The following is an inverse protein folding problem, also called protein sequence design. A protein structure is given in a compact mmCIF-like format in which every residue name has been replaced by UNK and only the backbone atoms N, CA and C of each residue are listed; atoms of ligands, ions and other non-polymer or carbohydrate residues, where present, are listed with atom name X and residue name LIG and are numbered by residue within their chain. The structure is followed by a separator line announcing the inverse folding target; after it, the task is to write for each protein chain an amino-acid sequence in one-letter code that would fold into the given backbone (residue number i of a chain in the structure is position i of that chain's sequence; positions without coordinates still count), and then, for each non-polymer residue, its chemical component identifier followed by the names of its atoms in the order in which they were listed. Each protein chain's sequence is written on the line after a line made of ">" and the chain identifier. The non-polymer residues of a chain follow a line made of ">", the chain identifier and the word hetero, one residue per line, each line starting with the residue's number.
data_IF_154060504282
#
_entry.id   IF_154060504282
#
_cell.length_a   1.000
_cell.length_b   1.000
_cell.length_c   1.000
_cell.angle_alpha   90.00
_cell.angle_beta   90.00
_cell.angle_gamma   90.00
#
_symmetry.space_group_name_H-M   'P 1'
#
loop_
_entity.id
_entity.type
_entity.pdbx_description
1 polymer ?
#
# COMPACT_ATOMS: atom_id res chain seq x y z
N UNK A 1 -1.87 6.30 -26.84
CA UNK A 1 -1.46 5.11 -27.37
C UNK A 1 -1.88 3.79 -26.94
N UNK A 2 -1.74 2.85 -27.66
CA UNK A 2 -2.71 1.43 -27.41
C UNK A 2 -2.00 0.50 -27.47
N UNK A 3 -1.68 -0.13 -25.82
CA UNK A 3 -0.95 -0.88 -25.82
C UNK A 3 -1.22 -2.37 -26.50
N UNK A 4 -0.24 -3.39 -27.02
CA UNK A 4 -0.41 -4.80 -27.51
C UNK A 4 0.09 -5.74 -25.77
N UNK A 5 -0.66 -6.56 -25.78
CA UNK A 5 -0.39 -7.27 -25.07
C UNK A 5 0.37 -8.66 -26.04
N UNK A 6 1.92 -9.51 -26.13
CA UNK A 6 1.79 -10.23 -26.40
C UNK A 6 1.25 -11.28 -25.35
N UNK A 7 1.10 -12.67 -26.60
CA UNK A 7 0.83 -14.03 -25.83
C UNK A 7 2.18 -14.31 -25.23
N UNK A 8 2.19 -15.19 -24.11
CA UNK A 8 3.32 -16.05 -23.23
C UNK A 8 3.45 -17.56 -24.46
N UNK A 9 4.93 -17.40 -24.78
CA UNK A 9 4.77 -18.62 -25.92
C UNK A 9 4.79 -19.82 -25.30
N UNK A 10 4.37 -20.80 -24.95
CA UNK A 10 4.08 -22.40 -24.74
C UNK A 10 4.23 -22.61 -23.42
N UNK A 11 3.25 -22.37 -22.97
CA UNK A 11 2.83 -22.71 -21.98
C UNK A 11 1.88 -21.86 -20.81
N UNK A 12 0.58 -22.10 -21.24
CA UNK A 12 -0.33 -21.21 -20.48
C UNK A 12 -0.07 -20.58 -18.86
N UNK A 13 -0.06 -19.99 -18.55
CA UNK A 13 0.28 -19.63 -16.91
C UNK A 13 -0.16 -18.33 -16.95
N UNK A 14 -1.08 -17.99 -16.87
CA UNK A 14 -1.85 -16.28 -17.00
C UNK A 14 -1.22 -15.60 -15.92
N UNK A 15 -0.67 -15.96 -15.35
CA UNK A 15 0.03 -15.48 -13.63
C UNK A 15 1.38 -13.98 -14.59
N UNK A 16 2.04 -14.50 -15.61
CA UNK A 16 3.15 -13.77 -16.57
C UNK A 16 2.10 -12.99 -17.61
N UNK A 17 2.48 -11.81 -17.86
CA UNK A 17 1.79 -10.93 -19.12
C UNK A 17 3.11 -9.67 -19.72
N UNK A 18 3.09 -9.70 -20.62
CA UNK A 18 3.94 -8.56 -21.19
C UNK A 18 3.78 -7.30 -21.51
N UNK A 19 3.59 -6.36 -21.40
CA UNK A 19 3.61 -4.86 -21.96
C UNK A 19 4.57 -4.12 -22.93
N UNK A 20 4.15 -3.18 -23.84
CA UNK A 20 5.34 -2.48 -24.12
C UNK A 20 4.43 -0.98 -23.99
N UNK A 21 5.43 -0.15 -23.40
CA UNK A 21 5.08 1.10 -23.48
C UNK A 21 5.95 2.12 -24.35
N UNK A 22 5.74 3.27 -24.67
CA UNK A 22 6.71 4.08 -25.53
C UNK A 22 6.50 5.28 -24.85
N UNK A 23 8.11 5.39 -23.96
CA UNK A 23 8.43 6.81 -24.00
C UNK A 23 9.03 7.66 -24.27
N UNK A 24 9.03 8.81 -24.66
CA UNK A 24 9.84 9.60 -25.60
C UNK A 24 10.80 8.91 -26.95
N UNK A 25 9.88 8.21 -27.81
CA UNK A 25 10.00 7.66 -28.82
C UNK A 25 11.26 6.21 -28.45
N UNK A 26 11.14 5.83 -27.29
CA UNK A 26 12.28 4.72 -26.91
C UNK A 26 10.93 3.67 -26.57
N UNK A 27 10.98 2.54 -26.55
CA UNK A 27 9.99 1.48 -26.61
C UNK A 27 10.39 0.66 -25.06
N UNK A 28 9.89 0.53 -24.09
CA UNK A 28 10.17 -0.22 -22.80
C UNK A 28 9.21 -1.44 -22.86
N UNK A 29 10.15 -2.47 -22.51
CA UNK A 29 8.87 -4.32 -22.31
C UNK A 29 8.60 -4.17 -21.14
N UNK A 30 7.70 -4.56 -20.40
CA UNK A 30 7.07 -4.22 -19.21
C UNK A 30 6.82 -5.97 -18.88
N UNK A 31 7.63 -6.51 -17.95
CA UNK A 31 7.60 -7.98 -17.73
C UNK A 31 6.69 -7.63 -16.25
N UNK A 32 5.31 -8.53 -16.66
CA UNK A 32 4.92 -8.13 -14.96
C UNK A 32 4.15 -9.93 -14.88
N UNK A 33 4.27 -9.84 -13.86
CA UNK A 33 3.99 -10.74 -12.90
C UNK A 33 2.27 -10.31 -11.75
N UNK A 34 0.95 -11.40 -11.86
CA UNK A 34 -0.07 -11.12 -11.23
C UNK A 34 0.29 -11.22 -9.69
N UNK A 35 -0.16 -9.54 -9.04
CA UNK A 35 -0.14 -9.52 -7.23
C UNK A 35 -1.27 -9.13 -7.11
N UNK A 36 -1.44 -10.36 -5.81
CA UNK A 36 -2.74 -10.57 -5.19
C UNK A 36 -2.71 -9.93 -4.04
N UNK A 37 -2.88 -9.02 -3.13
CA UNK A 37 -3.08 -8.39 -1.77
C UNK A 37 -4.64 -7.70 -1.59
N UNK A 38 -5.37 -8.39 -2.16
CA UNK A 38 -7.26 -7.95 -1.82
C UNK A 38 -7.68 -9.49 -1.43
N UNK A 39 -8.00 -9.76 -0.02
CA UNK A 39 -8.82 -11.07 0.18
C UNK A 39 -9.91 -11.25 -0.62
N UNK A 40 -10.69 -12.33 -0.29
CA UNK A 40 -12.16 -12.68 -1.00
C UNK A 40 -13.27 -11.64 0.35
N UNK A 41 -12.65 -11.61 1.76
CA UNK A 41 -13.07 -11.12 2.46
C UNK A 41 -12.64 -9.20 2.51
N UNK A 42 -12.11 -8.81 1.84
CA UNK A 42 -12.29 -7.48 1.82
C UNK A 42 -13.36 -6.54 2.23
N UNK A 43 -13.28 -5.43 2.67
CA UNK A 43 -14.23 -5.17 2.69
C UNK A 43 -14.24 -3.32 3.13
N UNK A 44 -15.13 -3.01 2.66
CA UNK A 44 -14.75 -1.09 2.49
C UNK A 44 -16.54 -0.86 3.64
N UNK A 45 -16.18 -0.56 4.59
CA UNK A 45 -16.71 0.00 5.47
C UNK A 45 -17.44 1.92 6.03
N UNK A 46 -18.32 1.85 5.30
CA UNK A 46 -18.76 3.38 5.66
C UNK A 46 -19.99 3.73 6.48
N UNK A 47 -20.80 4.95 7.02
CA UNK A 47 -21.48 4.95 7.65
C UNK A 47 -22.61 5.78 7.09
N UNK A 48 -23.65 5.30 7.57
CA UNK A 48 -25.18 5.77 7.46
C UNK A 48 -25.21 6.84 7.75
N UNK A 49 -26.49 7.84 7.29
CA UNK A 49 -26.65 8.97 7.75
C UNK A 49 -27.51 9.07 9.91
N UNK A 50 -27.84 7.94 9.96
CA UNK A 50 -27.91 7.69 10.76
C UNK A 50 -27.01 6.75 12.53
N UNK A 51 -25.52 6.37 11.57
CA UNK A 51 -24.57 6.61 12.56
C UNK A 51 -24.13 4.82 12.57
N UNK A 52 -25.03 4.20 11.80
CA UNK A 52 -25.08 3.12 11.75
C UNK A 52 -24.04 2.87 10.83
N UNK A 53 -22.80 1.62 11.30
CA UNK A 53 -21.95 1.21 10.19
C UNK A 53 -22.44 0.67 9.39
N UNK A 54 -22.50 0.95 7.75
CA UNK A 54 -22.33 0.02 6.39
C UNK A 54 -20.89 -0.83 5.95
N UNK A 55 -21.46 -1.81 5.82
CA UNK A 55 -20.30 -2.85 5.23
C UNK A 55 -20.96 -2.99 3.33
N UNK A 56 -19.47 -2.78 2.65
CA UNK A 56 -19.66 -3.82 1.03
C UNK A 56 -18.91 -3.97 0.57
N UNK A 57 -18.60 -5.09 -0.13
CA UNK A 57 -17.86 -5.79 -1.40
C UNK A 57 -17.61 -4.23 -2.05
N UNK A 58 -16.23 -3.55 -2.32
CA UNK A 58 -16.34 -2.91 -3.73
C UNK A 58 -16.23 -3.40 -5.01
N UNK A 59 -16.50 -3.19 -5.89
CA UNK A 59 -16.26 -3.20 -7.24
C UNK A 59 -15.38 -3.37 -7.89
N UNK A 60 -13.77 -4.01 -7.27
CA UNK A 60 -13.05 -3.76 -7.83
C UNK A 60 -12.97 -5.44 -8.06
N UNK A 61 -11.98 -5.70 -9.60
CA UNK A 61 -11.84 -7.10 -9.66
C UNK A 61 -10.16 -7.10 -9.07
N UNK A 62 -9.95 -8.50 -8.49
CA UNK A 62 -8.78 -8.67 -7.82
C UNK A 62 -7.76 -9.58 -8.85
N UNK A 63 -8.01 -9.73 -10.08
CA UNK A 63 -6.91 -10.34 -10.91
C UNK A 63 -6.57 -9.26 -11.58
N UNK A 64 -6.58 -7.92 -11.76
CA UNK A 64 -6.06 -6.89 -12.44
C UNK A 64 -4.79 -6.17 -11.70
N UNK A 65 -4.24 -6.61 -11.26
CA UNK A 65 -3.04 -6.10 -10.68
C UNK A 65 -2.17 -6.76 -10.83
N UNK A 66 -0.73 -6.10 -10.83
CA UNK A 66 0.45 -6.81 -11.55
C UNK A 66 1.60 -5.38 -10.89
N UNK A 67 2.66 -6.35 -10.62
CA UNK A 67 4.46 -5.59 -10.64
C UNK A 67 5.14 -6.67 -11.44
N UNK A 68 6.07 -5.77 -11.98
CA UNK A 68 6.66 -6.43 -12.29
C UNK A 68 8.48 -5.61 -12.77
N UNK A 69 9.22 -5.36 -13.71
CA UNK A 69 9.89 -4.64 -13.78
C UNK A 69 10.26 -4.32 -15.44
N UNK A 70 11.50 -3.84 -16.04
CA UNK A 70 11.16 -3.54 -17.07
C UNK A 70 12.85 -4.19 -17.87
N UNK A 71 12.31 -4.75 -18.91
CA UNK A 71 13.54 -5.46 -19.92
C UNK A 71 14.67 -4.91 -20.01
N UNK A 72 16.17 -5.74 -19.61
CA UNK A 72 17.15 -4.42 -19.85
C UNK A 72 17.59 -3.62 -18.29
N UNK A 73 16.78 -3.54 -17.50
CA UNK A 73 16.56 -2.91 -15.90
C UNK A 73 16.63 -3.48 -15.04
N UNK A 74 16.88 -4.74 -14.29
CA UNK A 74 16.41 -5.52 -13.47
C UNK A 74 16.58 -4.85 -12.46
N UNK A 75 16.93 -3.69 -11.90
CA UNK A 75 16.65 -2.83 -10.73
C UNK A 75 15.73 -1.62 -10.55
N UNK A 76 14.80 -1.82 -11.88
CA UNK A 76 13.47 -1.26 -12.17
C UNK A 76 12.05 -2.08 -11.39
N UNK A 77 11.35 -0.93 -10.88
CA UNK A 77 9.85 -1.60 -10.62
C UNK A 77 8.96 -0.77 -11.23
N UNK A 78 7.50 -1.96 -11.37
CA UNK A 78 6.59 -1.53 -12.45
C UNK A 78 5.47 -1.93 -11.53
N UNK A 79 4.54 -1.28 -10.95
CA UNK A 79 3.43 -1.33 -10.44
C UNK A 79 2.08 -0.95 -11.65
N UNK A 80 1.37 -1.86 -12.09
CA UNK A 80 0.36 -2.03 -13.00
C UNK A 80 -1.15 -2.94 -12.25
N UNK A 81 -2.34 -1.43 -12.66
CA UNK A 81 -3.46 -2.04 -12.44
C UNK A 81 -4.36 -1.83 -13.94
N UNK A 82 -5.34 -3.07 -14.59
CA UNK A 82 -5.64 -3.49 -15.63
C UNK A 82 -7.29 -2.57 -15.22
N UNK A 83 -7.38 -2.95 -13.96
CA UNK A 83 -8.95 -2.87 -13.48
C UNK A 83 -10.22 -1.72 -14.62
N UNK A 84 -9.55 -0.71 -14.76
CA UNK A 84 -10.20 0.33 -15.34
C UNK A 84 -9.35 0.95 -16.46
N UNK A 85 -8.96 0.41 -17.19
CA UNK A 85 -7.64 0.71 -18.28
C UNK A 85 -6.34 0.67 -17.42
N UNK A 86 -5.20 0.74 -18.03
CA UNK A 86 -4.16 0.69 -17.76
C UNK A 86 -3.73 2.26 -16.71
N UNK A 87 -3.37 1.96 -15.78
CA UNK A 87 -3.11 2.56 -14.53
C UNK A 87 -1.87 2.60 -13.78
N UNK A 88 -0.74 3.18 -13.76
CA UNK A 88 0.25 2.74 -12.82
C UNK A 88 1.69 3.32 -12.46
N UNK A 89 2.08 3.17 -12.19
CA UNK A 89 3.76 3.60 -11.73
C UNK A 89 5.18 3.06 -12.53
N UNK A 90 5.71 3.53 -13.67
CA UNK A 90 7.02 2.72 -14.02
C UNK A 90 8.32 3.14 -13.36
N UNK A 91 9.01 2.99 -12.65
CA UNK A 91 9.99 3.45 -11.88
C UNK A 91 11.36 2.82 -12.06
N UNK A 92 12.36 3.35 -12.52
CA UNK A 92 13.81 3.16 -13.13
C UNK A 92 14.86 3.64 -11.67
N UNK A 93 15.97 3.60 -12.20
CA UNK A 93 17.08 4.22 -10.94
C UNK A 93 16.50 5.55 -10.47
N UNK A 94 16.82 6.66 -11.36
CA UNK A 94 16.33 8.08 -10.44
C UNK A 94 15.18 8.64 -11.21
N UNK A 95 14.26 7.97 -11.70
CA UNK A 95 12.92 8.74 -12.48
C UNK A 95 12.44 7.98 -12.16
N UNK A 96 10.76 8.85 -12.15
CA UNK A 96 9.30 7.80 -12.42
C UNK A 96 8.19 8.35 -13.40
N UNK A 97 7.48 7.40 -13.73
CA UNK A 97 7.03 7.54 -14.79
C UNK A 97 5.35 7.04 -14.06
N UNK A 98 4.15 8.02 -14.21
CA UNK A 98 2.90 7.80 -14.13
C UNK A 98 2.02 7.38 -15.51
N UNK A 99 1.58 6.43 -15.18
CA UNK A 99 0.48 5.80 -16.30
C UNK A 99 -0.81 5.99 -15.81
N UNK A 100 -1.85 6.72 -17.17
CA UNK A 100 -3.10 6.87 -16.53
C UNK A 100 -4.03 6.85 -17.48
N UNK A 101 -4.85 6.16 -17.71
CA UNK A 101 -6.11 5.87 -18.81
C UNK A 101 -6.50 7.13 -19.00
N UNK A 102 -6.35 7.49 -20.26
CA UNK A 102 -7.59 8.57 -20.86
C UNK A 102 -8.79 7.83 -21.33
N UNK A 103 -9.93 8.80 -20.47
CA UNK A 103 -11.33 8.63 -20.55
C UNK A 103 -11.70 9.07 -21.67
N UNK A 104 -12.56 8.33 -22.18
CA UNK A 104 -13.82 8.94 -23.28
C UNK A 104 -12.76 8.70 -24.96
N UNK A 105 -12.04 7.59 -24.93
CA UNK A 105 -11.34 7.42 -26.74
C UNK A 105 -11.71 6.13 -26.64
N UNK A 106 -12.51 5.32 -28.04
CA UNK A 106 -12.25 3.87 -28.50
C UNK A 106 -10.90 3.69 -28.70
N UNK A 107 -10.42 2.62 -27.96
CA UNK A 107 -8.97 2.40 -28.17
C UNK A 107 -8.11 2.28 -26.79
N UNK A 108 -8.37 2.20 -25.83
CA UNK A 108 -7.14 1.74 -24.64
C UNK A 108 -6.37 2.97 -24.80
N UNK A 109 -6.10 4.37 -24.76
CA UNK A 109 -5.54 5.29 -24.94
C UNK A 109 -4.61 5.10 -23.61
N UNK A 110 -3.44 5.50 -23.22
CA UNK A 110 -2.91 5.83 -21.92
C UNK A 110 -2.43 7.51 -22.26
N UNK A 111 -2.42 7.82 -20.92
CA UNK A 111 -0.84 9.15 -21.19
C UNK A 111 0.24 8.84 -20.18
N UNK A 112 1.39 9.05 -20.51
CA UNK A 112 2.58 8.45 -19.73
C UNK A 112 3.19 10.05 -18.96
N UNK A 113 3.57 10.40 -18.40
CA UNK A 113 3.72 11.55 -17.72
C UNK A 113 5.03 11.57 -16.30
N UNK A 114 6.13 12.09 -16.73
CA UNK A 114 7.31 11.92 -16.13
C UNK A 114 6.46 12.71 -14.20
N UNK A 115 6.89 11.65 -13.18
CA UNK A 115 6.25 12.30 -11.96
C UNK A 115 7.77 13.60 -11.30
N UNK A 116 7.38 14.39 -11.41
CA UNK A 116 8.41 15.63 -10.59
C UNK A 116 7.73 15.52 -9.25
N UNK A 117 8.57 15.28 -8.37
CA UNK A 117 8.66 15.77 -6.88
C UNK A 117 8.82 17.33 -6.93
N UNK A 118 8.50 18.11 -7.26
CA UNK A 118 8.76 19.85 -7.29
C UNK A 118 9.25 19.98 -5.97
N UNK A 119 10.65 20.91 -5.88
CA UNK A 119 11.51 20.99 -5.13
C UNK A 119 10.59 20.74 -3.59
N UNK A 120 10.39 19.48 -2.90
CA UNK A 120 10.24 19.51 -1.39
C UNK A 120 11.44 19.78 -0.55
N UNK A 121 12.31 20.58 -1.00
CA UNK A 121 13.59 20.70 -0.47
C UNK A 121 13.13 22.13 0.67
N UNK A 122 11.64 22.60 0.66
CA UNK A 122 11.18 23.37 1.60
C UNK A 122 10.09 23.55 1.75
N UNK A 123 9.36 21.93 2.25
CA UNK A 123 7.86 21.48 2.81
C UNK A 123 7.44 20.59 3.33
N UNK A 124 8.91 19.92 3.47
CA UNK A 124 8.48 18.45 4.28
C UNK A 124 10.35 19.12 5.15
N UNK A 125 9.93 19.47 6.28
CA UNK A 125 10.52 19.49 7.41
C UNK A 125 10.81 18.39 8.04
N UNK A 126 11.66 17.09 7.37
CA UNK A 126 11.43 15.89 8.35
C UNK A 126 12.53 16.25 9.35
N UNK A 127 11.88 16.74 10.41
CA UNK A 127 12.40 17.33 11.68
C UNK A 127 11.71 16.20 13.14
N UNK A 128 12.67 14.91 12.88
CA UNK A 128 12.44 13.53 13.79
C UNK A 128 10.80 13.33 13.17
N UNK A 129 10.62 11.98 12.46
CA UNK A 129 9.66 11.48 13.27
C UNK A 129 9.61 11.01 14.72
N UNK A 130 8.26 10.99 15.25
CA UNK A 130 7.99 11.05 16.55
C UNK A 130 8.04 9.35 16.81
N UNK A 131 9.55 8.55 16.35
CA UNK A 131 9.67 7.22 16.50
C UNK A 131 9.33 7.10 17.74
N UNK A 132 8.08 6.38 18.95
CA UNK A 132 7.77 6.09 20.22
C UNK A 132 8.56 4.59 20.06
N UNK A 133 9.53 4.94 20.60
CA UNK A 133 10.16 3.76 21.69
C UNK A 133 9.84 3.57 22.72
N UNK A 134 9.11 2.27 22.96
CA UNK A 134 8.92 1.98 24.10
C UNK A 134 10.15 1.72 25.08
N UNK A 135 10.15 2.37 26.30
CA UNK A 135 11.01 2.23 27.61
C UNK A 135 10.83 0.70 27.74
N UNK A 136 11.95 -0.42 27.80
CA UNK A 136 11.95 -1.61 28.10
C UNK A 136 12.82 -2.94 27.20
N UNK A 137 12.88 -2.68 25.97
CA UNK A 137 13.39 -3.15 25.28
C UNK A 137 15.32 -2.92 25.16
N UNK A 138 15.74 -2.50 26.32
CA UNK A 138 17.31 -2.92 26.25
C UNK A 138 17.71 -4.30 24.96
N UNK A 139 18.15 -3.91 23.64
CA UNK A 139 18.27 -4.71 22.56
C UNK A 139 19.74 -5.73 23.25
N UNK A 140 19.75 -7.23 23.52
CA UNK A 140 20.73 -8.09 23.65
C UNK A 140 21.33 -8.40 22.79
N UNK A 141 22.50 -7.43 22.51
CA UNK A 141 23.25 -7.59 21.07
C UNK A 141 23.65 -9.38 21.36
N UNK A 142 23.02 -10.37 20.92
CA UNK A 142 23.03 -12.11 21.13
C UNK A 142 23.98 -11.93 19.57
N UNK A 143 25.43 -12.12 19.94
CA UNK A 143 26.20 -12.72 19.22
C UNK A 143 26.09 -14.05 18.62
N UNK A 144 25.02 -14.46 17.99
CA UNK A 144 24.92 -15.67 17.46
C UNK A 144 24.54 -16.27 15.89
N UNK A 145 25.46 -15.96 15.52
CA UNK A 145 25.51 -16.24 13.70
C UNK A 145 25.44 -17.93 13.92
N UNK A 146 23.67 -18.00 13.87
CA UNK A 146 23.22 -19.51 13.54
C UNK A 146 22.68 -19.17 12.26
N UNK A 147 22.80 -19.89 10.93
CA UNK A 147 22.06 -19.81 9.54
C UNK A 147 21.10 -18.83 9.48
N UNK A 148 21.30 -17.61 8.99
CA UNK A 148 20.17 -16.47 8.87
C UNK A 148 19.67 -16.11 7.56
N UNK A 149 19.86 -17.26 6.99
CA UNK A 149 19.57 -17.37 5.62
C UNK A 149 18.25 -17.77 5.07
N UNK A 150 17.87 -19.02 6.26
CA UNK A 150 16.34 -19.82 5.88
C UNK A 150 14.88 -19.26 6.77
N UNK A 151 15.42 -18.46 7.09
CA UNK A 151 14.08 -17.32 7.68
C UNK A 151 13.14 -16.78 6.42
N UNK A 152 14.12 -15.79 5.57
CA UNK A 152 13.31 -14.76 4.35
C UNK A 152 12.79 -15.91 3.17
N UNK A 153 13.26 -17.14 3.42
CA UNK A 153 12.17 -18.33 2.13
C UNK A 153 10.73 -18.35 2.28
N UNK A 154 10.20 -18.29 4.06
CA UNK A 154 8.60 -18.13 3.75
C UNK A 154 8.37 -16.88 3.34
N UNK A 155 6.64 -16.88 2.94
CA UNK A 155 6.11 -15.51 2.19
C UNK A 155 5.33 -15.34 3.44
N UNK A 156 5.65 -13.97 3.83
CA UNK A 156 4.73 -13.50 4.65
C UNK A 156 3.67 -12.30 4.64
N UNK A 157 2.67 -12.66 5.46
CA UNK A 157 1.46 -11.56 4.81
C UNK A 157 1.53 -10.83 5.86
N UNK A 158 0.92 -9.45 5.67
CA UNK A 158 0.77 -8.60 7.18
C UNK A 158 -0.94 -8.00 6.32
N UNK A 159 -2.29 -8.43 7.15
CA UNK A 159 -3.19 -8.02 7.25
C UNK A 159 -3.75 -6.56 7.60
N UNK A 160 -3.69 -5.39 6.84
CA UNK A 160 -3.47 -4.34 7.41
C UNK A 160 -5.37 -3.53 7.18
N UNK A 161 -5.65 -2.84 7.92
CA UNK A 161 -6.22 -2.09 8.33
C UNK A 161 -6.09 -0.80 7.91
N UNK A 162 -7.32 -0.24 6.88
CA UNK A 162 -6.49 1.41 6.56
C UNK A 162 -8.15 2.26 7.06
N UNK A 163 -7.92 2.91 7.47
CA UNK A 163 -8.44 4.32 7.58
C UNK A 163 -8.63 5.58 7.02
N UNK A 164 -9.15 6.06 6.70
CA UNK A 164 -8.99 7.62 5.91
C UNK A 164 -9.87 8.31 6.84
N UNK A 165 -9.06 9.11 7.36
CA UNK A 165 -9.92 10.66 8.11
C UNK A 165 -10.69 11.85 6.71
N UNK A 166 -11.95 11.81 7.97
CA UNK A 166 -12.85 13.05 6.86
C UNK A 166 -12.23 13.71 5.52
N UNK A 167 -10.94 14.42 6.17
CA UNK A 167 -10.23 15.54 4.84
C UNK A 167 -9.75 14.92 4.35
N UNK A 168 -9.13 13.66 4.26
CA UNK A 168 -7.96 13.24 3.68
C UNK A 168 -9.47 12.29 2.78
N UNK A 169 -10.46 11.24 2.90
CA UNK A 169 -11.78 11.29 2.27
C UNK A 169 -12.05 12.50 1.13
N UNK A 170 -12.27 13.52 1.68
CA UNK A 170 -13.11 14.62 0.46
C UNK A 170 -11.65 14.96 -0.30
N UNK A 171 -10.31 15.05 0.06
CA UNK A 171 -9.13 15.44 -0.93
C UNK A 171 -9.23 14.32 -1.94
N UNK A 172 -9.52 13.23 -1.55
CA UNK A 172 -9.02 11.92 -2.55
C UNK A 172 -10.27 11.73 -3.51
N UNK A 173 -11.54 12.56 -3.30
CA UNK A 173 -12.41 13.09 -4.25
C UNK A 173 -13.78 12.82 -3.31
N UNK A 174 -13.88 12.67 -2.62
CA UNK A 174 -15.24 12.15 -1.76
C UNK A 174 -16.20 11.13 -2.22
N UNK A 175 -15.93 10.28 -3.22
CA UNK A 175 -16.60 8.80 -3.83
C UNK A 175 -15.69 7.79 -3.53
N UNK A 176 -16.76 6.95 -2.56
CA UNK A 176 -16.10 5.56 -2.32
C UNK A 176 -15.39 4.85 -3.51
N UNK A 177 -15.86 4.73 -4.81
CA UNK A 177 -15.20 3.85 -5.27
C UNK A 177 -13.71 4.45 -5.69
N UNK A 178 -13.70 5.37 -6.27
CA UNK A 178 -12.33 6.94 -6.75
C UNK A 178 -11.68 6.91 -5.57
N UNK A 179 -11.76 6.65 -4.33
CA UNK A 179 -10.92 6.90 -3.00
C UNK A 179 -10.35 5.52 -3.04
N UNK A 180 -11.16 3.79 -2.85
CA UNK A 180 -11.01 3.07 -2.79
C UNK A 180 -9.63 2.67 -3.58
N UNK A 181 -10.06 2.70 -5.32
CA UNK A 181 -9.12 2.64 -6.14
C UNK A 181 -8.02 3.02 -5.81
N UNK A 182 -7.71 4.37 -5.34
CA UNK A 182 -6.35 5.24 -5.21
C UNK A 182 -6.15 4.69 -3.78
N UNK A 183 -6.39 3.98 -2.68
CA UNK A 183 -5.64 3.02 -1.93
C UNK A 183 -5.52 1.82 -2.46
N UNK A 184 -6.32 1.24 -3.26
CA UNK A 184 -5.51 -0.27 -3.56
C UNK A 184 -4.38 -0.08 -4.69
N UNK A 185 -4.54 1.20 -5.30
CA UNK A 185 -3.18 1.86 -5.89
C UNK A 185 -2.09 1.70 -5.34
N UNK A 186 -2.31 2.64 -3.93
CA UNK A 186 -1.27 2.71 -2.99
C UNK A 186 -0.60 1.45 -2.58
N UNK A 187 -1.50 0.76 -1.77
CA UNK A 187 -0.99 -0.74 -1.45
C UNK A 187 -0.71 -1.67 -2.19
N UNK A 188 -0.40 -1.61 -3.33
CA UNK A 188 0.11 -1.83 -4.30
C UNK A 188 2.08 -1.57 -4.68
N UNK A 189 1.93 0.02 -4.40
CA UNK A 189 2.92 0.13 -4.32
C UNK A 189 3.87 0.12 -3.47
N UNK A 190 3.36 -0.08 -2.39
CA UNK A 190 3.60 -0.49 -0.57
C UNK A 190 4.43 -1.70 -1.15
N UNK A 191 3.48 -2.87 -1.52
CA UNK A 191 3.68 -4.13 -1.79
C UNK A 191 4.67 -4.19 -3.05
N UNK A 192 5.62 -3.68 -3.70
CA UNK A 192 6.10 -3.48 -4.43
C UNK A 192 7.38 -3.39 -3.91
N UNK A 193 7.91 -2.41 -3.25
CA UNK A 193 8.51 -2.32 -1.95
C UNK A 193 8.99 -3.38 -1.16
N UNK A 194 8.27 -4.17 -0.50
CA UNK A 194 7.86 -5.53 0.59
C UNK A 194 8.57 -6.74 -0.35
N UNK A 195 8.45 -6.49 -1.52
CA UNK A 195 9.18 -7.99 -2.06
C UNK A 195 10.32 -8.58 -1.82
N UNK A 196 11.10 -7.73 -2.02
CA UNK A 196 12.76 -8.02 -1.00
C UNK A 196 12.79 -8.54 -0.20
N UNK A 197 11.57 -8.68 1.18
CA UNK A 197 11.63 -8.65 2.51
C UNK A 197 10.62 -10.23 2.33
N UNK A 198 10.18 -10.47 1.05
CA UNK A 198 9.27 -11.93 0.69
C UNK A 198 7.86 -11.80 1.75
N UNK A 199 7.39 -10.67 1.58
CA UNK A 199 5.80 -9.90 2.49
C UNK A 199 5.18 -9.27 1.35
N UNK A 200 3.85 -9.67 2.08
CA UNK A 200 2.79 -9.35 1.33
C UNK A 200 1.97 -8.64 2.00
N UNK A 201 1.98 -7.52 1.72
CA UNK A 201 0.91 -6.52 2.78
C UNK A 201 -0.57 -6.76 1.84
N UNK A 202 -1.36 -6.99 2.99
CA UNK A 202 -2.81 -7.47 2.25
C UNK A 202 -3.46 -6.63 2.58
N UNK A 203 -4.63 -5.60 2.05
CA UNK A 203 -5.20 -4.73 2.66
C UNK A 203 -6.49 -5.50 2.65
N UNK A 204 -6.80 -5.64 4.15
CA UNK A 204 -8.03 -6.82 5.06
C UNK A 204 -9.58 -5.82 4.99
N UNK A 205 -9.36 -4.46 5.00
CA UNK A 205 -10.20 -3.53 5.18
C UNK A 205 -9.97 -2.31 4.44
N UNK A 206 -11.39 -1.60 4.64
CA UNK A 206 -10.78 -0.11 4.66
C UNK A 206 -11.99 0.89 5.17
N UNK A 207 -11.56 2.02 5.73
CA UNK A 207 -12.57 2.38 6.60
C UNK A 207 -12.68 3.58 6.07
N UNK A 208 -13.92 4.76 5.58
CA UNK A 208 -13.82 5.95 5.66
C UNK A 208 -14.69 6.71 6.41
N UNK A 209 -14.43 8.09 7.11
CA UNK A 209 -14.89 8.55 7.81
C UNK A 209 -15.64 9.72 7.06
N UNK A 210 -17.01 9.07 5.96
CA UNK A 210 -17.63 10.48 5.33
C UNK A 210 -17.63 11.53 5.72
N UNK A 211 -18.92 11.29 7.16
CA UNK A 211 -19.41 12.21 7.92
C UNK A 211 -18.68 13.18 9.14
N UNK A 212 -18.14 12.64 9.94
CA UNK A 212 -17.37 12.94 11.01
C UNK A 212 -16.10 12.08 11.12
N UNK A 213 -14.95 12.88 11.37
CA UNK A 213 -14.23 11.74 11.91
C UNK A 213 -14.57 11.30 13.75
N UNK A 214 -14.43 10.13 13.88
CA UNK A 214 -14.16 9.19 15.13
C UNK A 214 -13.71 9.69 16.48
N UNK A 215 -12.31 10.26 16.12
CA UNK A 215 -10.98 11.30 17.21
C UNK A 215 -10.89 12.64 16.25
N UNK A 216 -10.56 12.96 17.41
CA UNK A 216 -10.11 14.61 17.15
C UNK A 216 -8.36 14.22 16.32
N UNK A 217 -8.25 14.53 15.43
CA UNK A 217 -7.29 13.99 14.63
C UNK A 217 -6.23 15.56 14.16
N UNK A 218 -6.47 16.11 15.34
CA UNK A 218 -5.64 17.54 15.41
C UNK A 218 -4.16 16.88 16.71
N UNK A 219 -3.14 18.10 16.67
CA UNK A 219 -2.40 18.13 17.24
C UNK A 219 -1.02 16.79 16.35
N UNK A 220 -0.06 16.64 17.62
CA UNK A 220 0.81 16.04 17.23
C UNK A 220 0.67 14.92 16.66
N UNK A 221 1.62 14.26 15.96
CA UNK A 221 1.39 13.14 14.75
C UNK A 221 1.48 11.21 16.67
N UNK A 222 2.41 11.89 17.63
CA UNK A 222 2.85 10.77 18.41
C UNK A 222 1.01 10.80 19.31
N UNK A 223 0.64 12.27 19.84
CA UNK A 223 -0.62 12.31 20.68
C UNK A 223 -1.83 11.58 19.86
N UNK A 224 -1.74 12.12 18.84
CA UNK A 224 -2.95 11.55 17.45
C UNK A 224 -2.80 9.61 17.54
N UNK A 225 -1.50 9.14 17.45
CA UNK A 225 -0.87 7.78 17.65
C UNK A 225 -1.85 7.03 18.78
N UNK A 226 -1.72 7.75 19.88
CA UNK A 226 -1.91 7.25 21.23
C UNK A 226 -3.78 6.98 21.05
N UNK A 227 -3.87 8.33 20.87
CA UNK A 227 -6.08 8.69 20.67
C UNK A 227 -6.26 7.34 19.62
N UNK A 228 -5.80 6.95 18.51
CA UNK A 228 -6.03 6.23 17.31
C UNK A 228 -6.41 4.69 18.12
N UNK A 229 -5.14 4.42 18.76
CA UNK A 229 -4.76 2.86 18.90
C UNK A 229 -5.77 2.76 19.88
N UNK A 230 -5.77 3.81 21.14
CA UNK A 230 -6.66 3.44 22.19
C UNK A 230 -8.17 3.39 21.72
N UNK A 231 -8.76 4.22 20.61
CA UNK A 231 -9.80 4.53 19.48
C UNK A 231 -10.14 2.42 18.63
N UNK A 232 -8.76 1.99 18.16
CA UNK A 232 -8.87 1.19 17.76
C UNK A 232 -9.43 -0.60 18.58
N UNK A 233 -8.63 -0.32 19.34
CA UNK A 233 -8.71 -1.59 20.45
C UNK A 233 -10.20 -1.54 21.55
N UNK A 234 -11.18 -0.61 21.36
CA UNK A 234 -11.98 -0.72 21.05
C UNK A 234 -13.18 -0.82 20.20
N UNK A 235 -13.12 -0.39 19.31
CA UNK A 235 -13.57 -0.29 18.14
C UNK A 235 -13.74 -1.25 16.88
N UNK A 236 -12.24 -2.03 16.96
CA UNK A 236 -12.04 -2.51 15.78
C UNK A 236 -11.93 -4.44 15.85
N UNK A 237 -12.23 -4.51 17.70
CA UNK A 237 -12.24 -5.43 18.15
C UNK A 237 -12.82 -6.85 16.72
N UNK A 238 -13.71 -6.65 16.52
CA UNK A 238 -14.74 -7.56 15.43
C UNK A 238 -14.20 -7.69 14.00
N UNK A 239 -13.27 -7.08 13.95
CA UNK A 239 -12.63 -7.05 12.69
C UNK A 239 -10.91 -7.39 12.43
N UNK A 240 -10.33 -8.74 11.90
CA UNK A 240 -9.35 -9.09 12.34
C UNK A 240 -8.58 -8.45 11.77
N UNK A 241 -7.70 -7.90 11.97
CA UNK A 241 -6.45 -7.58 11.31
C UNK A 241 -5.07 -7.74 12.35
N UNK A 242 -3.72 -7.62 11.52
CA UNK A 242 -2.64 -7.60 11.98
C UNK A 242 -1.98 -6.31 12.52
N UNK A 243 -2.73 -4.84 11.53
CA UNK A 243 -2.29 -3.48 12.05
C UNK A 243 -3.23 -2.84 11.54
N UNK A 244 -3.53 -1.71 12.09
CA UNK A 244 -4.63 -0.26 11.45
C UNK A 244 -3.76 0.55 11.10
N UNK A 245 -3.82 1.18 10.69
CA UNK A 245 -3.61 2.66 9.85
C UNK A 245 -4.33 3.61 9.79
N UNK A 246 -3.84 4.92 10.33
CA UNK A 246 -5.31 5.98 10.47
C UNK A 246 -4.31 7.19 9.41
N UNK A 247 -4.98 7.37 8.32
CA UNK A 247 -4.74 8.15 6.92
C UNK A 247 -5.28 9.58 7.16
N UNK A 248 -4.57 10.79 7.39
CA UNK A 248 -5.01 11.96 8.14
C UNK A 248 -4.46 12.96 6.91
N UNK A 249 -5.27 13.79 5.86
CA UNK A 249 -4.98 15.20 5.66
C UNK A 249 -4.46 16.31 6.36
N UNK A 250 -3.07 16.64 6.01
CA UNK A 250 -2.94 18.01 6.90
C UNK A 250 -2.29 19.09 5.83
N UNK A 251 -2.37 19.95 5.59
CA UNK A 251 -1.89 21.15 4.51
C UNK A 251 -0.68 21.28 4.41
N UNK A 252 0.08 21.25 6.07
CA UNK A 252 0.98 21.70 6.42
C UNK A 252 1.78 20.79 7.53
N UNK A 253 2.21 19.31 7.90
CA UNK A 253 2.74 18.79 8.74
C UNK A 253 4.10 19.05 8.49
N UNK A 254 4.52 18.69 10.05
CA UNK A 254 6.19 18.71 10.49
C UNK A 254 6.34 17.24 10.65
N UNK A 255 5.70 16.64 10.35
CA UNK A 255 6.01 14.99 10.65
C UNK A 255 5.57 14.38 9.43
N UNK A 256 6.29 13.21 8.86
CA UNK A 256 5.23 11.84 7.80
C UNK A 256 4.28 11.67 8.60
N UNK A 257 4.48 10.81 9.75
CA UNK A 257 3.36 9.80 10.37
C UNK A 257 4.14 9.51 11.80
N UNK A 258 3.55 8.49 12.48
CA UNK A 258 3.50 7.97 14.04
C UNK A 258 3.84 6.65 13.72
N UNK A 259 4.26 6.00 14.50
CA UNK A 259 4.03 4.37 14.44
C UNK A 259 5.25 3.88 15.74
N UNK A 260 4.85 1.98 16.47
CA UNK A 260 5.74 2.30 17.61
C UNK A 260 6.41 0.49 16.67
N UNK A 261 7.75 1.39 16.99
CA UNK A 261 8.91 0.49 16.58
C UNK A 261 8.76 -1.00 16.97
N UNK A 262 9.15 -1.88 16.39
CA UNK A 262 9.23 -3.67 16.48
C UNK A 262 8.11 -4.01 17.24
N UNK A 263 7.18 -3.53 17.32
CA UNK A 263 5.83 -3.61 18.23
C UNK A 263 4.83 -4.26 17.60
N UNK A 264 4.94 -4.51 16.35
CA UNK A 264 3.74 -5.01 15.80
C UNK A 264 3.12 -6.66 15.68
N UNK A 265 2.11 -6.70 15.58
CA UNK A 265 1.21 -7.80 16.04
C UNK A 265 0.92 -7.44 17.82
N UNK A 266 1.58 -6.74 18.35
CA UNK A 266 1.05 -6.78 19.89
C UNK A 266 -0.15 -6.00 19.75
N UNK A 267 -1.37 -6.12 19.97
CA UNK A 267 -2.51 -5.66 19.93
C UNK A 267 -2.89 -4.04 20.38
N UNK A 268 -2.45 -3.89 21.43
CA UNK A 268 -2.23 -2.52 21.83
C UNK A 268 -1.24 -1.45 21.21
N UNK A 269 -0.33 -1.85 20.55
CA UNK A 269 1.14 -1.05 20.07
C UNK A 269 0.38 -1.40 17.93
N UNK A 270 0.14 -2.52 17.18
CA UNK A 270 -0.05 -2.61 16.61
C UNK A 270 -0.71 -1.59 15.46
N UNK A 271 -0.12 -0.17 15.33
CA UNK A 271 -1.03 0.71 14.31
C UNK A 271 0.01 1.45 14.04
N UNK A 272 -0.68 2.89 13.22
CA UNK A 272 0.11 3.89 12.82
C UNK A 272 -0.78 4.64 12.27
N UNK A 273 -0.29 6.13 12.41
CA UNK A 273 -0.51 7.03 11.55
C UNK A 273 0.51 7.82 9.99
N UNK A 274 -0.73 7.79 9.38
CA UNK A 274 -0.41 7.83 8.30
C UNK A 274 -0.41 9.74 7.74
N UNK A 275 0.69 10.84 7.42
CA UNK A 275 0.11 12.12 7.22
C UNK A 275 0.30 12.32 5.91
N UNK A 276 -1.06 12.71 5.16
CA UNK A 276 -0.88 13.40 3.66
C UNK A 276 -1.16 14.91 3.52
N UNK A 277 0.18 15.02 2.64
CA UNK A 277 -0.18 16.12 2.19
C UNK A 277 -0.61 16.80 1.34
N UNK A 278 -0.75 18.02 0.41
CA UNK A 278 -1.17 18.73 -0.79
C UNK A 278 -0.24 17.75 -2.02
N UNK A 279 0.42 18.87 -1.79
CA UNK A 279 2.05 18.59 -2.32
C UNK A 279 2.79 16.87 -2.80
N UNK A 280 1.81 15.84 -2.01
CA UNK A 280 2.54 14.56 -1.92
C UNK A 280 1.78 13.41 -3.31
N UNK A 281 2.63 12.77 -3.78
CA UNK A 281 1.65 12.10 -4.92
C UNK A 281 1.70 10.54 -3.92
N UNK A 282 0.53 9.51 -4.58
CA UNK A 282 0.09 8.45 -4.33
C UNK A 282 2.01 7.83 -4.05
N UNK A 283 3.33 7.65 -5.18
CA UNK A 283 4.08 7.13 -4.92
C UNK A 283 5.00 7.58 -3.39
N UNK A 284 4.74 9.02 -3.39
CA UNK A 284 6.04 9.68 -2.24
C UNK A 284 5.04 9.08 -1.04
N UNK A 285 3.69 8.94 -0.51
CA UNK A 285 3.27 8.97 0.36
C UNK A 285 3.43 7.14 0.55
N UNK A 286 3.37 6.26 -0.74
CA UNK A 286 3.74 5.07 -0.21
C UNK A 286 5.20 4.77 0.38
N UNK A 287 6.39 5.58 -0.08
CA UNK A 287 7.25 5.62 0.64
C UNK A 287 7.28 5.74 2.03
N UNK A 288 6.29 6.58 2.67
CA UNK A 288 5.92 7.13 3.82
C UNK A 288 5.25 5.72 4.30
N UNK A 289 4.11 5.45 4.37
CA UNK A 289 3.57 4.10 4.79
C UNK A 289 4.91 3.02 4.59
N UNK A 290 5.54 2.70 3.49
CA UNK A 290 6.99 1.47 3.94
C UNK A 290 8.06 1.55 4.88
N UNK A 291 8.22 3.31 5.32
CA UNK A 291 8.71 3.63 6.41
C UNK A 291 8.20 2.76 7.51
N UNK A 292 7.13 3.67 7.76
CA UNK A 292 5.96 3.42 8.79
C UNK A 292 6.01 2.14 9.54
N UNK A 293 5.74 1.14 8.28
CA UNK A 293 5.33 -0.19 8.34
C UNK A 293 7.29 -1.29 8.40
N UNK A 294 8.02 -0.41 8.02
CA UNK A 294 9.06 -0.72 8.33
C UNK A 294 9.69 -0.45 10.02
N UNK A 295 9.36 0.53 10.64
CA UNK A 295 9.41 0.80 11.73
C UNK A 295 9.04 0.11 12.41
N UNK A 296 7.16 -0.83 12.31
CA UNK A 296 6.27 -1.29 12.87
C UNK A 296 7.32 -2.87 13.05
N UNK A 297 8.33 -3.24 12.22
CA UNK A 297 8.73 -4.18 11.79
C UNK A 297 10.20 -4.29 12.35
N UNK A 298 10.15 -3.58 13.44
CA UNK A 298 11.61 -3.46 13.80
C UNK A 298 13.17 -2.62 13.16
N UNK A 299 12.94 -2.07 12.14
CA UNK A 299 13.44 -1.75 11.10
C UNK A 299 13.67 -0.23 11.09
N UNK A 300 14.98 0.09 11.75
CA UNK A 300 15.26 1.57 12.02
C UNK A 300 15.80 2.25 10.71
N UNK A 301 15.83 3.57 11.00
CA UNK A 301 16.14 4.39 9.88
C UNK A 301 17.65 4.32 9.70
N UNK A 302 18.06 4.41 8.00
CA UNK A 302 19.54 4.05 7.89
C UNK A 302 20.74 5.04 8.19
N UNK A 303 19.78 6.30 8.68
CA UNK A 303 20.65 8.00 7.91
C UNK A 303 21.77 7.97 9.04
N UNK A 304 22.30 7.33 10.18
CA UNK A 304 23.43 6.93 11.27
C UNK A 304 23.92 6.00 10.67
N UNK A 305 23.89 4.89 9.41
CA UNK A 305 24.31 3.86 9.08
C UNK A 305 25.24 3.87 7.78
N UNK A 306 26.46 2.94 7.93
CA UNK A 306 26.95 2.79 6.42
C UNK A 306 26.18 1.40 5.66
N UNK A 307 24.60 2.09 5.17
CA UNK A 307 23.73 1.28 4.45
C UNK A 307 23.64 1.24 3.36
N UNK A 308 23.65 0.14 2.37
CA UNK A 308 23.56 -0.17 0.43
C UNK A 308 22.14 -1.00 0.47
N UNK A 309 21.70 -0.06 -0.68
CA UNK A 309 20.65 -0.65 -1.59
C UNK A 309 20.79 -0.28 -2.99
N UNK A 310 20.22 -1.21 -3.86
CA UNK A 310 20.36 -1.01 -5.25
C UNK A 310 19.89 0.53 -5.86
N UNK A 311 18.80 0.98 -5.23
CA UNK A 311 18.21 2.37 -5.49
C UNK A 311 19.54 3.31 -4.67
N UNK A 312 18.94 4.92 -5.48
CA UNK A 312 19.94 6.28 -5.19
C UNK A 312 19.74 6.16 -3.52
N UNK A 313 18.72 6.11 -2.97
CA UNK A 313 18.44 6.36 -1.50
C UNK A 313 17.61 5.10 -1.22
N UNK A 314 17.73 4.70 0.32
CA UNK A 314 17.09 3.38 0.55
C UNK A 314 16.05 3.76 1.27
N UNK A 315 14.54 2.71 0.96
CA UNK A 315 13.58 2.84 1.74
C UNK A 315 13.78 3.52 3.18
N UNK A 316 14.51 3.27 3.77
CA UNK A 316 14.56 3.61 5.32
C UNK A 316 15.41 4.89 5.89
N UNK A 317 15.44 5.69 4.88
CA UNK A 317 16.55 6.99 4.65
C UNK A 317 15.48 7.91 5.05
N UNK A 318 15.74 8.81 5.69
CA UNK A 318 14.22 9.67 5.47
C UNK A 318 14.44 10.52 4.65
N UNK A 319 15.23 11.02 3.90
CA UNK A 319 15.05 11.76 2.18
C UNK A 319 14.82 11.10 1.41
N UNK A 320 14.86 9.78 1.52
CA UNK A 320 13.69 8.91 0.55
C UNK A 320 12.57 9.16 0.17
N UNK A 321 11.51 9.84 0.90
CA UNK A 321 10.56 10.79 0.48
C UNK A 321 10.95 11.97 -0.54
N UNK A 322 11.89 12.30 -1.01
CA UNK A 322 12.49 13.33 -1.50
C UNK A 322 12.79 12.91 -3.07
N UNK A 323 12.53 11.82 -2.64
CA UNK A 323 13.43 11.21 -4.23
C UNK A 323 12.60 10.74 -5.27
N UNK A 324 12.75 10.18 -5.83
CA UNK A 324 12.30 9.64 -7.90
C UNK A 324 12.91 8.01 -7.56
N UNK A 325 12.56 7.41 -8.36
CA UNK A 325 12.69 6.56 -8.93
C UNK A 325 12.86 5.15 -7.84
N UNK A 326 13.27 3.52 -8.04
CA UNK A 326 12.65 2.57 -8.04
C UNK A 326 14.00 2.78 -6.20
N UNK A 327 13.11 2.28 -5.11
CA UNK A 327 13.49 2.25 -3.63
C UNK A 327 13.40 0.77 -3.27
N UNK A 328 14.57 0.25 -2.58
CA UNK A 328 14.66 -0.52 -1.85
C UNK A 328 15.05 -0.63 -0.39
N UNK A 329 14.81 -1.81 0.40
CA UNK A 329 15.44 -1.84 1.58
C UNK A 329 16.86 -2.09 2.00
N UNK A 330 17.62 -1.31 2.52
CA UNK A 330 18.77 -1.72 2.53
C UNK A 330 19.52 -3.12 2.90
N UNK A 331 20.65 -3.14 3.15
CA UNK A 331 21.53 -4.72 3.71
C UNK A 331 21.14 -4.46 5.15
N UNK A 332 21.11 -3.62 5.78
CA UNK A 332 20.59 -3.37 7.17
C UNK A 332 19.29 -3.30 7.83
N UNK A 333 18.49 -2.91 6.72
CA UNK A 333 17.17 -2.81 7.67
C UNK A 333 16.51 -4.24 6.68
N UNK A 334 17.11 -5.34 6.41
CA UNK A 334 16.84 -7.02 5.86
C UNK A 334 17.52 -7.41 7.08
N UNK A 335 18.81 -7.06 7.63
CA UNK A 335 19.15 -7.59 8.95
C UNK A 335 18.55 -7.24 10.05
N UNK A 336 17.71 -6.31 10.38
CA UNK A 336 16.73 -5.55 11.29
C UNK A 336 15.82 -6.71 11.07
N UNK A 337 15.37 -6.92 10.12
CA UNK A 337 14.05 -7.18 10.01
C UNK A 337 14.03 -8.85 10.06
N UNK A 338 15.26 -9.40 10.03
CA UNK A 338 15.42 -10.83 10.58
C UNK A 338 15.64 -11.06 11.63
N UNK A 339 16.38 -10.38 12.44
CA UNK A 339 16.37 -10.12 13.78
C UNK A 339 14.91 -10.09 14.20
N UNK A 340 14.37 -9.16 14.35
CA UNK A 340 12.75 -9.27 14.61
C UNK A 340 11.84 -10.38 14.67
N UNK A 341 12.02 -11.32 13.32
CA UNK A 341 11.16 -12.35 13.13
C UNK A 341 12.56 -12.89 13.88
N UNK A 342 13.38 -13.65 14.06
CA UNK A 342 14.27 -14.41 14.89
C UNK A 342 13.75 -14.22 16.10
N UNK A 343 13.58 -12.84 17.27
CA UNK A 343 12.91 -13.37 18.69
C UNK A 343 11.64 -13.30 18.42
N UNK A 344 10.54 -13.70 17.68
CA UNK A 344 9.16 -13.88 17.58
C UNK A 344 8.89 -12.79 17.83
N UNK A 345 8.93 -11.63 17.32
CA UNK A 345 8.04 -10.67 17.12
C UNK A 345 6.79 -10.61 16.12
N UNK A 346 7.01 -11.40 14.84
CA UNK A 346 6.00 -11.15 13.91
C UNK A 346 5.47 -12.92 13.62
N UNK A 347 4.99 -13.26 14.79
CA UNK A 347 3.88 -14.35 14.59
C UNK A 347 2.79 -14.45 13.69
N UNK A 348 1.91 -12.92 14.00
CA UNK A 348 0.75 -12.64 13.16
C UNK A 348 0.93 -12.78 11.49
N UNK A 349 2.16 -12.85 11.20
CA UNK A 349 2.82 -12.81 9.69
C UNK A 349 2.73 -13.87 8.93
N UNK A 350 2.58 -15.28 9.89
CA UNK A 350 2.47 -16.38 9.46
C UNK A 350 1.37 -16.79 9.10
N UNK A 351 0.31 -16.42 9.02
CA UNK A 351 -1.10 -16.93 8.57
C UNK A 351 -1.13 -16.37 7.17
N UNK A 352 -1.66 -17.12 5.91
CA UNK A 352 -1.75 -17.51 4.90
C UNK A 352 -3.63 -16.59 5.06
N UNK A 353 -3.99 -15.25 4.55
CA UNK A 353 -5.20 -15.05 4.20
C UNK A 353 -5.77 -15.65 3.12
N UNK A 354 -6.89 -16.04 2.88
CA UNK A 354 -7.49 -17.18 1.74
C UNK A 354 -7.93 -15.62 0.57
N UNK A 355 -6.87 -15.74 -0.39
CA UNK A 355 -6.42 -14.57 -1.63
C UNK A 355 -7.15 -15.74 -2.51
N UNK A 356 -8.12 -15.58 -2.87
CA UNK A 356 -8.62 -16.37 -3.90
C UNK A 356 -9.27 -15.24 -5.05
N UNK A 357 -8.39 -15.36 -6.37
CA UNK A 357 -8.62 -14.37 -7.22
C UNK A 357 -9.68 -15.02 -8.19
N UNK A 358 -10.02 -16.38 -8.04
CA UNK A 358 -11.67 -16.40 -8.72
C UNK A 358 -12.96 -15.77 -8.25
N UNK A 359 -12.74 -15.73 -6.96
CA UNK A 359 -13.78 -15.31 -6.11
C UNK A 359 -14.19 -13.39 -6.67
N UNK A 360 -15.60 -13.76 -7.41
CA UNK A 360 -16.08 -12.38 -8.09
C UNK A 360 -16.92 -12.07 -6.28
N UNK A 361 -16.56 -10.54 -6.30
CA UNK A 361 -17.74 -10.08 -5.29
C UNK A 361 -19.30 -10.32 -6.49
N UNK A 362 -20.15 -10.43 -5.54
CA UNK A 362 -21.68 -10.26 -5.84
C UNK A 362 -21.98 -9.15 -6.36
N UNK A 363 -22.78 -8.83 -7.96
CA UNK A 363 -22.79 -7.59 -8.53
C UNK A 363 -24.70 -7.84 -8.51
N UNK A 364 -25.49 -6.80 -7.39
CA UNK A 364 -26.64 -6.60 -8.01
C UNK A 364 -27.07 -5.64 -9.05
N UNK A 365 -27.83 -6.43 -9.72
CA UNK A 365 -28.53 -5.90 -11.62
C UNK A 365 -27.44 -6.86 -12.61
N UNK A 366 -27.32 -7.50 -12.46
CA UNK A 366 -26.53 -8.23 -13.42
C UNK A 366 -27.66 -9.37 -13.86
N UNK A 367 -28.73 -9.97 -13.39
CA UNK A 367 -29.68 -10.98 -13.23
C UNK A 367 -29.28 -12.27 -12.96
N UNK A 368 -28.47 -12.26 -12.34
CA UNK A 368 -27.61 -13.55 -11.47
C UNK A 368 -28.00 -13.31 -10.09
N UNK A 369 -28.34 -14.45 -9.02
CA UNK A 369 -28.62 -14.20 -7.94
C UNK A 369 -27.31 -14.74 -7.42
N UNK A 370 -26.88 -13.82 -6.42
CA UNK A 370 -25.10 -14.11 -5.75
C UNK A 370 -25.43 -13.98 -4.72
N UNK A 371 -24.49 -14.41 -3.75
CA UNK A 371 -24.37 -14.59 -1.92
C UNK A 371 -24.67 -13.61 -1.83
N UNK A 372 -25.89 -13.64 -0.89
CA UNK A 372 -26.22 -12.27 -0.21
C UNK A 372 -27.26 -11.42 -0.75
N UNK A 373 -27.41 -11.98 -2.06
CA UNK A 373 -29.10 -11.17 -2.81
C UNK A 373 -30.21 -12.21 -2.84
N UNK A 374 -31.37 -11.81 -2.39
CA UNK A 374 -32.30 -12.67 -2.24
C UNK A 374 -33.16 -12.73 -3.94
N UNK A 375 -32.83 -12.05 -4.52
CA UNK A 375 -33.23 -11.89 -6.17
C UNK A 375 -32.17 -10.56 -7.13
N UNK A 376 -32.22 -10.92 -8.08
CA UNK A 376 -31.31 -9.24 -9.27
C UNK A 376 -32.34 -9.76 -10.13
N UNK A 377 -32.83 -8.79 -10.52
CA UNK A 377 -33.66 -8.38 -11.48
C UNK A 377 -33.25 -7.46 -12.91
N UNK A 378 -32.18 -7.24 -12.38
CA UNK A 378 -31.36 -6.46 -13.33
C UNK A 378 -31.37 -4.81 -12.88
N UNK A 379 -30.42 -3.98 -14.32
CA UNK A 379 -30.41 -2.41 -14.05
C UNK A 379 -31.63 -2.06 -14.27
N UNK A 380 -32.62 -1.01 -13.39
CA UNK A 380 -33.28 -0.27 -13.90
C UNK A 380 -33.24 0.45 -14.35
N UNK A 381 -34.77 0.37 -16.02
CA UNK A 381 -34.51 1.21 -17.25
C UNK A 381 -34.62 2.64 -16.97
N UNK A 382 -33.86 3.25 -16.80
CA UNK A 382 -34.26 4.93 -17.28
C UNK A 382 -34.94 4.76 -17.99
N UNK A 383 -36.48 4.89 -18.07
CA UNK A 383 -37.51 5.03 -19.32
C UNK A 383 -37.38 7.06 -19.81
N UNK A 384 -36.30 6.79 -21.21
CA UNK A 384 -36.37 8.15 -21.39
C UNK A 384 -37.88 8.73 -21.91
#
# INVERSE_FOLDING_TARGET
>A
MVPWSMPSNQNGNLEQVSYIITIEERSYTLHLKQQVFLPSTFRVYTYSRDGAVQSDFPHIKRDCFYKGYVAGFPDSAVTLSTCSGLRGILQLKNVSYGIEPLDSTPGFQHLVYQIWNENTESLLFVENDSVIWSEGMARKLDTGIKSQQSFIRHSRYLEMYVILDKALYDYMGSEKDVVTDKIVQLIGFVNSMFTHLNMTIVLSSLEFWEGSNKIPTTGEADELLQRFLQWKNIHLTLRPHDIAYLFVYRDQPNYVGASFAGNLCLRNYSGGVALYQRAVTLETFSVIIAQLLGLSLGIAYDDSRDCQCPGVTCIMHTAAVHSSGTKAFSNCSIGDFQSFIANGEGECLLNKPYLNVSYKAPVCGNKIVEEGEDCDCGSKKVRK
#
